data_IF_616131559123
#
_entry.id   IF_616131559123
#
_cell.length_a   1.000
_cell.length_b   1.000
_cell.length_c   1.000
_cell.angle_alpha   90.00
_cell.angle_beta   90.00
_cell.angle_gamma   90.00
#
_symmetry.space_group_name_H-M   'P 1'
#
loop_
_entity.id
_entity.type
_entity.pdbx_description
1 polymer ?
#
# COMPACT_ATOMS: atom_id res chain seq x y z
N UNK A 1 7.07 -15.73 5.82
CA UNK A 1 8.06 -15.37 4.70
C UNK A 1 6.99 -15.58 3.66
N UNK A 2 6.40 -14.72 3.26
CA UNK A 2 5.72 -14.99 1.81
C UNK A 2 6.98 -15.13 1.10
N UNK A 3 7.06 -15.96 0.21
CA UNK A 3 8.22 -16.03 -1.35
C UNK A 3 7.54 -14.88 -2.04
N UNK A 4 8.08 -13.99 -2.51
CA UNK A 4 7.56 -13.14 -3.28
C UNK A 4 7.83 -14.47 -4.60
N UNK A 5 6.49 -13.97 -5.42
CA UNK A 5 6.62 -15.32 -6.95
C UNK A 5 8.00 -15.17 -7.66
N UNK A 6 8.71 -16.05 -8.01
CA UNK A 6 9.88 -16.05 -8.65
C UNK A 6 9.97 -15.74 -9.85
N UNK A 7 10.41 -14.71 -10.29
CA UNK A 7 10.16 -13.39 -11.51
C UNK A 7 10.66 -15.02 -12.79
N UNK A 8 11.18 -16.04 -12.42
CA UNK A 8 11.46 -16.94 -13.38
C UNK A 8 10.48 -17.73 -13.94
N UNK A 9 8.65 -17.54 -13.32
CA UNK A 9 7.29 -18.31 -13.75
C UNK A 9 6.24 -17.00 -14.36
N UNK A 10 7.05 -16.67 -15.48
CA UNK A 10 6.39 -15.56 -16.59
C UNK A 10 6.03 -16.71 -17.67
N UNK A 11 4.52 -16.92 -17.83
CA UNK A 11 3.87 -17.60 -18.80
C UNK A 11 4.89 -16.82 -19.78
N UNK A 12 5.27 -18.03 -20.61
CA UNK A 12 5.93 -17.41 -21.65
C UNK A 12 6.01 -18.66 -23.15
N UNK A 13 4.82 -19.42 -22.93
CA UNK A 13 4.60 -20.47 -23.76
C UNK A 13 3.99 -19.94 -24.57
N UNK A 14 3.62 -20.57 -25.87
CA UNK A 14 2.79 -20.29 -26.98
C UNK A 14 2.15 -21.46 -27.38
N UNK A 15 0.69 -21.66 -27.41
CA UNK A 15 -0.49 -22.36 -27.69
C UNK A 15 -0.68 -22.28 -29.15
N UNK A 16 0.03 -23.48 -29.87
CA UNK A 16 -1.11 -23.38 -31.11
C UNK A 16 -1.65 -24.72 -31.45
N UNK A 17 -2.77 -23.50 -32.00
CA UNK A 17 -4.26 -25.52 -32.54
C UNK A 17 -4.42 -25.10 -33.78
N UNK A 18 -4.58 -26.63 -34.37
CA UNK A 18 -4.65 -26.63 -36.00
C UNK A 18 -5.01 -28.20 -35.87
N UNK A 19 -6.16 -28.80 -36.44
CA UNK A 19 -6.60 -30.20 -36.76
C UNK A 19 -5.78 -30.74 -37.80
N UNK A 20 -4.53 -30.18 -38.69
CA UNK A 20 -3.93 -30.50 -39.55
C UNK A 20 -2.12 -30.77 -38.78
N UNK A 21 -1.87 -32.09 -38.21
CA UNK A 21 -0.75 -32.28 -37.27
C UNK A 21 0.41 -32.05 -38.54
N UNK A 22 0.70 -31.64 -39.50
CA UNK A 22 1.31 -30.97 -39.93
C UNK A 22 1.82 -29.85 -39.97
N UNK A 23 0.59 -28.93 -39.85
CA UNK A 23 0.70 -27.76 -39.80
C UNK A 23 1.52 -27.31 -38.34
N UNK A 24 1.15 -28.28 -37.04
CA UNK A 24 1.65 -28.28 -35.95
C UNK A 24 2.98 -28.49 -35.69
N UNK A 25 3.47 -29.42 -37.01
CA UNK A 25 4.69 -29.87 -36.77
C UNK A 25 5.80 -28.52 -37.16
N UNK A 26 4.94 -28.12 -38.50
CA UNK A 26 5.86 -27.29 -39.22
C UNK A 26 5.88 -25.76 -38.52
N UNK A 27 4.52 -25.16 -37.81
CA UNK A 27 4.90 -24.29 -36.62
C UNK A 27 5.45 -24.41 -35.99
N UNK A 28 5.51 -25.77 -35.06
CA UNK A 28 6.77 -25.78 -34.14
C UNK A 28 8.16 -25.72 -34.41
N UNK A 29 8.21 -26.29 -35.75
CA UNK A 29 10.22 -26.72 -36.24
C UNK A 29 10.26 -24.43 -36.84
N UNK A 30 9.24 -24.44 -36.80
CA UNK A 30 9.41 -22.92 -38.02
C UNK A 30 9.83 -21.90 -36.74
N UNK A 31 9.36 -21.48 -35.37
CA UNK A 31 8.90 -21.00 -34.38
C UNK A 31 9.56 -21.54 -32.89
N UNK A 32 10.49 -22.67 -32.99
CA UNK A 32 10.80 -23.59 -31.66
C UNK A 32 12.15 -22.67 -31.52
N UNK A 33 13.00 -22.46 -32.12
CA UNK A 33 14.08 -22.02 -31.98
C UNK A 33 14.35 -20.66 -31.14
N UNK A 34 12.67 -19.89 -31.36
CA UNK A 34 12.89 -18.59 -30.86
C UNK A 34 12.06 -18.52 -29.07
N UNK A 35 10.73 -19.15 -29.60
CA UNK A 35 9.78 -19.24 -28.88
C UNK A 35 9.78 -21.27 -28.08
N UNK A 36 9.03 -21.09 -26.67
CA UNK A 36 8.83 -22.03 -26.09
C UNK A 36 6.96 -22.78 -26.84
N UNK A 37 6.80 -23.44 -27.54
CA UNK A 37 5.66 -24.06 -28.28
C UNK A 37 4.88 -25.45 -27.94
N UNK A 38 3.90 -25.29 -27.70
CA UNK A 38 3.13 -26.45 -27.59
C UNK A 38 1.97 -26.16 -28.33
N UNK A 39 1.39 -27.31 -28.83
CA UNK A 39 0.89 -27.89 -30.00
C UNK A 39 -0.30 -28.89 -29.72
N UNK A 40 -1.28 -28.23 -30.05
CA UNK A 40 -2.54 -28.96 -30.07
C UNK A 40 -3.64 -29.08 -31.45
N UNK A 41 -3.91 -30.33 -31.71
CA UNK A 41 -4.68 -31.22 -33.00
C UNK A 41 -6.28 -30.82 -32.88
N UNK A 42 -6.42 -29.74 -31.59
CA UNK A 42 -8.04 -29.24 -31.59
C UNK A 42 -8.76 -28.42 -30.63
N UNK A 43 -9.79 -27.98 -30.39
CA UNK A 43 -9.92 -27.60 -29.51
C UNK A 43 -10.70 -28.12 -28.27
N UNK A 44 -10.68 -29.52 -28.48
CA UNK A 44 -10.69 -30.44 -27.29
C UNK A 44 -9.40 -30.87 -26.53
N UNK A 45 -8.35 -30.90 -27.02
CA UNK A 45 -6.97 -31.03 -26.42
C UNK A 45 -6.24 -29.57 -26.14
N UNK A 46 -6.59 -28.79 -26.83
CA UNK A 46 -5.94 -26.95 -26.29
C UNK A 46 -6.80 -26.67 -24.85
N UNK A 47 -7.91 -27.07 -24.59
CA UNK A 47 -9.11 -26.84 -23.60
C UNK A 47 -8.44 -27.62 -22.19
N UNK A 48 -7.98 -28.75 -22.96
CA UNK A 48 -7.80 -30.07 -21.94
C UNK A 48 -6.39 -29.49 -21.58
N UNK A 49 -5.42 -29.43 -22.49
CA UNK A 49 -3.81 -28.52 -21.64
C UNK A 49 -4.06 -26.99 -21.16
N UNK A 50 -5.33 -26.08 -21.34
CA UNK A 50 -5.42 -25.30 -20.76
C UNK A 50 -5.83 -25.23 -19.34
N UNK A 51 -6.77 -25.98 -19.03
CA UNK A 51 -7.31 -26.63 -17.81
C UNK A 51 -5.97 -27.24 -17.20
N UNK A 52 -5.05 -28.03 -17.43
CA UNK A 52 -3.95 -28.50 -16.72
C UNK A 52 -3.21 -27.46 -16.30
N UNK A 53 -2.60 -26.70 -17.56
CA UNK A 53 -0.89 -25.68 -17.60
C UNK A 53 -1.43 -24.51 -17.94
N UNK A 54 -3.07 -23.84 -17.80
CA UNK A 54 -3.04 -22.30 -18.05
C UNK A 54 -2.10 -21.26 -17.77
N UNK A 55 -1.51 -21.37 -16.44
CA UNK A 55 -0.81 -20.39 -16.31
C UNK A 55 0.33 -20.20 -16.83
N UNK A 56 0.88 -21.28 -17.71
CA UNK A 56 2.01 -21.50 -18.56
C UNK A 56 2.24 -20.82 -19.51
N UNK A 57 1.09 -20.38 -20.26
CA UNK A 57 0.41 -19.93 -21.21
C UNK A 57 0.28 -18.63 -21.52
N UNK A 58 1.24 -17.72 -22.26
CA UNK A 58 1.10 -16.30 -22.68
C UNK A 58 -0.17 -16.00 -23.98
N UNK A 59 0.40 -16.61 -24.76
CA UNK A 59 -0.48 -16.13 -26.31
C UNK A 59 -0.70 -17.91 -26.58
N UNK A 60 -2.10 -17.85 -27.22
CA UNK A 60 -2.85 -18.50 -27.96
C UNK A 60 -2.94 -18.60 -29.01
N UNK A 61 -2.60 -18.91 -30.41
CA UNK A 61 -2.70 -19.25 -31.74
C UNK A 61 -3.50 -20.07 -32.14
N UNK A 62 -5.01 -20.01 -33.08
CA UNK A 62 -5.63 -20.87 -33.28
C UNK A 62 -6.10 -20.86 -34.46
N UNK A 63 -6.38 -21.79 -35.38
CA UNK A 63 -6.37 -21.92 -36.76
C UNK A 63 -8.36 -21.69 -36.74
N UNK A 64 -8.53 -20.77 -38.04
CA UNK A 64 -9.93 -21.03 -38.04
C UNK A 64 -10.67 -22.06 -37.94
N UNK A 65 -10.52 -22.91 -39.49
CA UNK A 65 -11.39 -23.94 -39.64
C UNK A 65 -10.77 -25.55 -39.03
N UNK A 66 -12.05 -25.46 -38.13
CA UNK A 66 -10.87 -27.21 -37.52
C UNK A 66 -12.88 -27.58 -37.40
N UNK A 67 -12.25 -29.09 -37.99
CA UNK A 67 -13.46 -30.16 -38.02
C UNK A 67 -14.01 -29.77 -36.24
N UNK A 68 -15.34 -30.70 -35.89
CA UNK A 68 -16.46 -30.64 -34.89
C UNK A 68 -16.23 -29.38 -34.30
N UNK A 69 -15.35 -28.27 -34.28
CA UNK A 69 -15.92 -27.01 -33.33
C UNK A 69 -14.33 -25.88 -34.06
N UNK A 70 -15.33 -24.34 -34.46
CA UNK A 70 -14.63 -23.70 -35.09
C UNK A 70 -13.51 -23.03 -34.26
N UNK A 71 -12.20 -22.25 -34.66
CA UNK A 71 -11.71 -21.77 -33.59
C UNK A 71 -11.79 -20.43 -33.08
N UNK A 72 -13.49 -20.14 -33.79
CA UNK A 72 -13.96 -18.83 -32.58
C UNK A 72 -14.64 -19.32 -31.45
N UNK A 73 -15.05 -20.69 -31.70
CA UNK A 73 -15.53 -20.84 -30.42
C UNK A 73 -14.90 -21.19 -28.99
N UNK A 74 -13.49 -21.78 -29.09
CA UNK A 74 -12.39 -21.65 -29.15
C UNK A 74 -12.18 -20.18 -28.45
N UNK A 75 -11.51 -19.10 -29.13
CA UNK A 75 -11.46 -17.85 -28.80
C UNK A 75 -12.33 -17.47 -27.70
N UNK A 76 -13.37 -17.90 -27.97
CA UNK A 76 -14.86 -17.18 -26.82
C UNK A 76 -14.25 -17.65 -26.10
N UNK A 77 -14.09 -19.24 -25.59
CA UNK A 77 -14.31 -19.84 -24.29
C UNK A 77 -12.86 -19.60 -23.41
N UNK A 78 -11.72 -19.15 -24.81
CA UNK A 78 -10.49 -18.94 -23.75
C UNK A 78 -10.77 -16.98 -22.94
N UNK A 79 -11.08 -16.28 -23.98
CA UNK A 79 -11.55 -15.04 -23.73
C UNK A 79 -12.32 -14.96 -22.41
N UNK A 80 -13.47 -15.53 -22.00
CA UNK A 80 -14.03 -15.85 -21.01
C UNK A 80 -13.38 -16.25 -19.20
N UNK A 81 -12.78 -17.69 -19.40
CA UNK A 81 -12.06 -18.48 -18.82
C UNK A 81 -10.24 -18.12 -18.30
N UNK A 82 -9.83 -17.37 -19.81
CA UNK A 82 -8.55 -17.34 -19.44
C UNK A 82 -8.08 -16.01 -20.12
N UNK A 83 -8.52 -15.17 -19.24
CA UNK A 83 -8.41 -13.61 -19.99
C UNK A 83 -7.54 -13.27 -19.99
N UNK A 84 -6.36 -13.69 -19.48
CA UNK A 84 -4.62 -13.24 -19.71
C UNK A 84 -4.12 -13.86 -20.75
N UNK A 85 -4.47 -14.48 -21.75
CA UNK A 85 -3.96 -14.65 -23.06
C UNK A 85 -4.29 -13.68 -24.05
N UNK A 86 -3.27 -13.44 -24.63
CA UNK A 86 -2.95 -12.94 -25.62
C UNK A 86 -3.49 -14.00 -27.29
N UNK A 87 -4.81 -13.26 -27.72
CA UNK A 87 -5.43 -14.52 -28.71
C UNK A 87 -5.00 -13.94 -30.03
N UNK A 88 -4.41 -15.07 -31.24
CA UNK A 88 -4.03 -14.81 -32.36
C UNK A 88 -4.78 -15.72 -32.98
N UNK A 89 -5.49 -15.27 -34.26
CA UNK A 89 -6.13 -16.35 -35.64
C UNK A 89 -5.44 -16.98 -36.79
N UNK A 90 -5.52 -17.72 -36.65
CA UNK A 90 -4.72 -18.21 -38.20
C UNK A 90 -5.58 -18.56 -39.20
N UNK A 91 -5.58 -18.55 -40.52
CA UNK A 91 -6.72 -18.41 -41.42
C UNK A 91 -5.91 -18.31 -42.78
N UNK A 92 -6.30 -19.28 -43.72
CA UNK A 92 -6.23 -19.46 -45.22
C UNK A 92 -7.20 -18.25 -46.11
N UNK A 93 -8.23 -17.96 -44.94
CA UNK A 93 -9.42 -16.80 -45.11
C UNK A 93 -9.59 -15.86 -44.66
N UNK A 94 -9.14 -14.76 -44.81
CA UNK A 94 -8.87 -13.19 -44.29
C UNK A 94 -10.15 -12.42 -44.88
N UNK A 95 -11.09 -13.50 -44.82
CA UNK A 95 -12.74 -12.62 -45.40
C UNK A 95 -12.88 -11.79 -44.59
N UNK A 96 -13.51 -10.50 -45.04
CA UNK A 96 -14.24 -9.30 -44.04
C UNK A 96 -14.84 -9.70 -42.48
N UNK A 97 -15.86 -10.39 -42.91
CA UNK A 97 -16.72 -10.85 -41.90
C UNK A 97 -16.14 -12.38 -40.80
N UNK A 98 -15.02 -12.77 -41.72
CA UNK A 98 -14.01 -13.65 -40.10
C UNK A 98 -13.05 -12.32 -39.35
N UNK A 99 -12.39 -11.55 -40.27
CA UNK A 99 -11.77 -10.65 -39.60
C UNK A 99 -12.52 -9.81 -38.53
N UNK A 100 -13.59 -9.67 -38.46
CA UNK A 100 -14.61 -8.58 -37.93
C UNK A 100 -15.12 -9.63 -36.63
N UNK A 101 -15.52 -10.49 -37.38
CA UNK A 101 -15.83 -11.68 -36.20
C UNK A 101 -14.76 -11.77 -34.73
N UNK A 102 -13.37 -11.98 -35.61
CA UNK A 102 -12.29 -12.77 -34.80
C UNK A 102 -12.11 -11.55 -33.93
N UNK A 103 -12.10 -10.22 -34.41
CA UNK A 103 -11.68 -8.71 -33.69
C UNK A 103 -13.19 -8.42 -32.37
N UNK A 104 -14.27 -8.38 -32.99
CA UNK A 104 -15.12 -8.23 -32.19
C UNK A 104 -15.62 -9.20 -31.01
N UNK A 105 -15.43 -9.93 -31.24
CA UNK A 105 -16.04 -11.68 -31.01
C UNK A 105 -14.57 -12.23 -30.04
N UNK A 106 -13.82 -12.56 -30.94
CA UNK A 106 -12.77 -13.22 -30.24
C UNK A 106 -11.79 -12.76 -29.70
N UNK A 107 -11.91 -11.60 -29.50
CA UNK A 107 -10.65 -9.82 -29.19
C UNK A 107 -9.27 -10.86 -29.27
N UNK A 108 -8.60 -10.78 -30.76
CA UNK A 108 -7.82 -11.24 -31.25
C UNK A 108 -6.54 -9.91 -31.52
N UNK A 109 -5.69 -10.27 -31.44
CA UNK A 109 -4.44 -9.15 -31.20
C UNK A 109 -4.20 -8.94 -32.88
N UNK A 110 -4.18 -10.27 -33.60
CA UNK A 110 -3.95 -9.99 -34.98
C UNK A 110 -4.12 -11.08 -35.59
N UNK A 111 -4.30 -11.06 -36.96
CA UNK A 111 -4.64 -12.16 -37.84
C UNK A 111 -3.77 -12.66 -38.54
N UNK A 112 -2.83 -13.87 -38.40
CA UNK A 112 -2.21 -14.26 -39.50
C UNK A 112 -2.31 -15.02 -40.69
N UNK A 113 -2.54 -14.54 -41.91
CA UNK A 113 -2.38 -15.08 -42.95
C UNK A 113 -2.10 -16.45 -43.43
N UNK A 114 -2.73 -17.27 -43.54
CA UNK A 114 -1.46 -18.76 -44.56
C UNK A 114 -1.59 -18.53 -45.38
N UNK A 115 -0.51 -18.71 -46.01
CA UNK A 115 0.84 -19.97 -45.63
C UNK A 115 1.58 -18.66 -44.63
N UNK A 116 1.92 -19.24 -43.52
CA UNK A 116 2.77 -17.86 -42.62
C UNK A 116 3.95 -17.71 -43.25
N UNK A 117 3.83 -16.51 -43.26
CA UNK A 117 5.53 -15.89 -43.60
C UNK A 117 6.36 -15.54 -41.94
N UNK A 118 7.25 -16.04 -42.05
CA UNK A 118 8.44 -16.11 -40.74
C UNK A 118 8.45 -14.71 -40.35
N UNK A 119 8.65 -13.60 -41.02
CA UNK A 119 9.02 -12.49 -40.29
C UNK A 119 8.04 -11.95 -39.13
N UNK A 120 6.72 -11.91 -40.60
CA UNK A 120 5.77 -11.12 -39.90
C UNK A 120 4.96 -12.10 -38.54
N UNK A 121 4.54 -13.21 -38.68
CA UNK A 121 4.86 -14.34 -37.77
C UNK A 121 5.50 -14.24 -36.55
N UNK A 122 6.90 -14.14 -36.77
CA UNK A 122 7.93 -13.93 -35.12
C UNK A 122 7.23 -12.76 -34.95
N UNK A 123 7.34 -11.22 -35.55
CA UNK A 123 6.74 -10.53 -35.37
C UNK A 123 5.70 -10.12 -34.08
N UNK A 124 4.72 -10.81 -34.97
CA UNK A 124 3.00 -10.62 -34.09
C UNK A 124 3.30 -11.56 -32.59
N UNK A 125 4.57 -12.33 -33.00
CA UNK A 125 4.30 -13.39 -31.81
C UNK A 125 5.58 -12.64 -30.57
N UNK A 126 5.82 -11.89 -31.30
CA UNK A 126 6.70 -10.85 -29.99
C UNK A 126 5.95 -9.71 -29.44
N UNK A 127 5.19 -9.66 -30.28
CA UNK A 127 4.15 -8.41 -29.90
C UNK A 127 3.16 -8.91 -28.65
N UNK A 128 2.81 -10.13 -29.56
CA UNK A 128 1.43 -11.10 -28.09
C UNK A 128 2.45 -11.46 -26.82
N UNK A 129 3.46 -11.54 -26.99
CA UNK A 129 3.90 -11.32 -25.79
C UNK A 129 4.64 -10.32 -24.80
N UNK A 130 4.81 -9.40 -25.49
CA UNK A 130 5.11 -7.79 -24.91
C UNK A 130 3.93 -7.54 -24.56
N UNK A 131 2.90 -7.48 -25.21
CA UNK A 131 1.39 -7.25 -24.85
C UNK A 131 1.18 -7.80 -23.03
N UNK A 132 0.96 -9.48 -23.17
CA UNK A 132 1.32 -10.12 -22.20
C UNK A 132 1.72 -10.11 -20.89
N UNK A 133 2.96 -9.27 -20.89
CA UNK A 133 3.92 -8.91 -20.08
C UNK A 133 3.71 -7.56 -19.54
N UNK A 134 2.99 -6.74 -20.07
CA UNK A 134 2.63 -5.62 -20.16
C UNK A 134 1.47 -5.72 -19.20
N UNK A 135 0.31 -6.16 -19.61
CA UNK A 135 -0.91 -6.49 -18.95
C UNK A 135 -0.33 -7.29 -17.48
N UNK A 136 0.41 -8.00 -17.47
CA UNK A 136 0.79 -8.87 -15.92
C UNK A 136 1.48 -8.09 -15.13
N UNK A 137 2.17 -6.93 -15.53
CA UNK A 137 2.73 -6.02 -14.52
C UNK A 137 1.69 -4.96 -14.35
N UNK A 138 0.96 -4.93 -15.26
CA UNK A 138 -0.12 -3.32 -14.82
C UNK A 138 -0.88 -4.25 -13.59
N UNK A 139 -1.56 -5.90 -14.05
CA UNK A 139 -2.31 -6.54 -12.79
C UNK A 139 -1.54 -6.82 -11.60
N UNK A 140 -0.08 -6.92 -11.39
CA UNK A 140 0.75 -7.19 -10.58
C UNK A 140 0.82 -5.72 -9.56
N UNK A 141 0.75 -4.80 -10.39
CA UNK A 141 0.76 -3.53 -9.61
C UNK A 141 -0.78 -3.13 -9.25
N UNK A 142 -1.48 -3.32 -10.09
CA UNK A 142 -3.09 -2.99 -9.45
C UNK A 142 -3.27 -3.73 -8.14
N UNK A 143 -3.13 -4.72 -8.08
CA UNK A 143 -3.37 -5.92 -6.85
C UNK A 143 -2.21 -5.77 -5.70
N UNK A 144 -0.90 -5.03 -5.71
CA UNK A 144 -0.13 -4.35 -4.13
C UNK A 144 -0.96 -3.28 -4.47
N UNK A 145 -1.56 -2.36 -5.34
CA UNK A 145 -2.21 -0.87 -4.68
C UNK A 145 -3.26 -1.66 -4.08
N UNK A 146 -4.07 -2.19 -4.35
CA UNK A 146 -4.98 -2.31 -3.56
C UNK A 146 -5.19 -3.62 -2.28
N UNK A 147 -4.14 -4.16 -2.32
CA UNK A 147 -3.64 -4.93 -0.90
C UNK A 147 -3.15 -3.70 0.22
N UNK A 148 -2.33 -2.91 -0.44
CA UNK A 148 -2.01 -1.58 0.43
C UNK A 148 -3.27 -0.96 0.96
N UNK A 149 -4.01 -0.24 0.22
CA UNK A 149 -5.14 0.09 0.33
C UNK A 149 -5.75 -0.39 1.57
N UNK A 150 -6.31 -1.39 1.20
CA UNK A 150 -7.06 -2.45 2.60
C UNK A 150 -6.45 -2.46 4.10
N UNK A 151 -5.12 -2.61 3.68
CA UNK A 151 -4.52 -2.29 4.62
C UNK A 151 -4.43 -1.37 5.64
N UNK A 152 -4.45 -0.28 4.74
CA UNK A 152 -4.53 1.01 5.47
C UNK A 152 -6.17 1.86 6.05
N UNK A 153 -6.61 0.51 5.19
CA UNK A 153 -8.14 1.21 5.75
C UNK A 153 -8.42 0.14 7.07
N UNK A 154 -8.13 -0.90 7.07
CA UNK A 154 -7.74 -1.90 8.67
C UNK A 154 -6.66 -1.23 9.60
N UNK A 155 -5.80 -0.35 9.09
CA UNK A 155 -5.12 -0.21 10.25
C UNK A 155 -6.44 1.60 10.77
N UNK A 156 -6.28 2.15 9.81
CA UNK A 156 -7.50 3.59 10.09
C UNK A 156 -8.52 2.62 10.93
N UNK A 157 -9.53 1.98 10.54
CA UNK A 157 -10.84 1.40 11.12
C UNK A 157 -10.44 1.44 13.31
N UNK A 158 -8.96 0.55 13.09
CA UNK A 158 -8.61 0.54 14.27
C UNK A 158 -8.61 1.72 14.98
N UNK A 159 -7.73 2.61 14.43
CA UNK A 159 -6.72 3.85 15.05
C UNK A 159 -8.36 5.00 15.66
N UNK A 160 -9.29 4.68 14.51
CA UNK A 160 -10.38 5.26 14.67
C UNK A 160 -10.96 5.04 16.12
N UNK A 161 -11.43 3.39 16.47
CA UNK A 161 -12.49 2.85 16.75
C UNK A 161 -11.76 3.17 18.38
N UNK A 162 -10.66 2.97 18.60
CA UNK A 162 -10.14 3.56 20.02
C UNK A 162 -10.67 4.79 20.72
N UNK A 163 -10.08 6.24 19.84
CA UNK A 163 -11.14 7.25 20.23
C UNK A 163 -11.95 7.41 20.55
N UNK A 164 -13.15 7.08 19.43
CA UNK A 164 -14.27 7.01 19.52
C UNK A 164 -14.98 6.05 20.77
N UNK A 165 -14.19 4.64 20.80
CA UNK A 165 -15.00 4.30 22.39
C UNK A 165 -14.51 5.10 23.33
N UNK A 166 -13.30 5.96 23.68
CA UNK A 166 -13.03 6.92 24.71
C UNK A 166 -14.21 7.83 24.41
N UNK A 167 -14.19 8.62 23.66
CA UNK A 167 -15.32 9.35 23.40
C UNK A 167 -16.44 9.00 23.88
N UNK A 168 -16.89 7.80 23.76
CA UNK A 168 -18.32 7.02 24.16
C UNK A 168 -18.50 6.81 25.49
N UNK A 169 -16.76 6.81 25.82
CA UNK A 169 -16.87 6.21 27.21
C UNK A 169 -16.89 7.71 28.26
N UNK A 170 -16.91 8.61 27.99
CA UNK A 170 -17.08 10.18 28.60
C UNK A 170 -18.27 10.36 28.37
N UNK A 171 -18.90 10.51 27.42
CA UNK A 171 -20.19 10.59 27.25
C UNK A 171 -21.30 10.38 28.16
N UNK A 172 -20.98 8.72 28.00
CA UNK A 172 -21.95 7.69 28.97
C UNK A 172 -21.57 7.88 30.35
N UNK A 173 -20.43 8.44 30.87
CA UNK A 173 -19.73 8.41 32.24
C UNK A 173 -20.89 9.90 32.60
N UNK A 174 -20.81 11.02 31.91
CA UNK A 174 -21.34 12.56 31.86
C UNK A 174 -22.89 12.29 32.35
N UNK A 175 -24.04 11.52 30.76
CA UNK A 175 -24.89 10.88 31.17
C UNK A 175 -25.71 9.98 32.08
N UNK A 176 -24.45 8.94 32.72
CA UNK A 176 -24.93 8.38 34.14
C UNK A 176 -25.00 9.19 35.56
N UNK A 177 -24.27 10.25 35.05
CA UNK A 177 -24.25 11.45 35.93
C UNK A 177 -25.35 12.45 36.30
N UNK A 178 -25.87 12.38 35.25
CA UNK A 178 -27.47 13.37 35.14
C UNK A 178 -28.49 13.07 36.57
N UNK A 179 -28.20 14.48 37.70
CA UNK A 179 -29.70 14.21 38.73
C UNK A 179 -30.87 14.58 37.94
N UNK A 180 -32.03 14.40 38.67
CA UNK A 180 -33.22 14.48 37.98
C UNK A 180 -33.67 16.09 39.01
N UNK A 181 -34.56 16.81 38.16
CA UNK A 181 -34.66 18.17 38.51
C UNK A 181 -34.93 18.25 40.19
N UNK A 182 -34.16 18.99 41.36
CA UNK A 182 -34.38 19.40 42.69
C UNK A 182 -35.73 20.24 42.58
N UNK A 183 -36.84 20.20 43.47
CA UNK A 183 -37.79 21.12 43.66
C UNK A 183 -37.16 23.09 43.94
N UNK A 184 -37.50 23.47 43.02
CA UNK A 184 -37.16 24.72 43.27
C UNK A 184 -36.11 25.37 42.15
N UNK A 185 -35.61 24.46 41.59
CA UNK A 185 -34.70 24.69 40.22
C UNK A 185 -35.20 25.97 39.65
N UNK A 186 -34.51 26.44 38.90
CA UNK A 186 -34.47 27.65 38.11
C UNK A 186 -34.93 26.90 36.48
N UNK A 187 -35.44 27.59 35.75
CA UNK A 187 -36.02 26.18 34.44
C UNK A 187 -34.64 26.40 33.43
N UNK A 188 -34.53 25.44 33.36
CA UNK A 188 -33.51 25.00 31.94
C UNK A 188 -31.99 24.62 32.64
N UNK A 189 -32.08 24.72 33.90
CA UNK A 189 -30.95 23.94 34.81
C UNK A 189 -30.70 22.83 34.93
N UNK A 190 -29.84 22.44 34.61
CA UNK A 190 -29.40 20.54 34.75
C UNK A 190 -28.49 20.41 35.82
N UNK A 191 -28.53 19.30 36.68
CA UNK A 191 -27.96 18.77 37.42
C UNK A 191 -26.72 17.84 37.19
N UNK A 192 -25.35 17.94 37.93
CA UNK A 192 -24.74 16.26 37.64
C UNK A 192 -24.20 16.47 38.99
N UNK A 193 -24.03 14.78 39.27
CA UNK A 193 -23.47 14.02 40.11
C UNK A 193 -21.60 14.34 40.36
N UNK A 194 -20.76 15.21 40.80
CA UNK A 194 -19.39 14.99 41.06
C UNK A 194 -18.83 14.71 41.87
N UNK A 195 -17.91 13.98 41.87
CA UNK A 195 -17.01 13.28 43.04
C UNK A 195 -15.58 14.11 43.09
N UNK A 196 -15.74 15.19 42.22
CA UNK A 196 -14.44 16.26 41.96
C UNK A 196 -15.06 17.28 41.27
N UNK A 197 -15.00 18.46 41.93
CA UNK A 197 -15.58 19.63 41.25
C UNK A 197 -14.95 19.51 39.61
N UNK A 198 -15.95 20.09 38.66
CA UNK A 198 -15.57 20.13 37.47
C UNK A 198 -15.12 18.85 36.91
N UNK A 199 -15.70 17.78 36.96
CA UNK A 199 -15.16 16.34 36.34
C UNK A 199 -16.14 16.41 35.49
N UNK A 200 -16.98 16.80 35.38
CA UNK A 200 -18.81 16.54 34.39
C UNK A 200 -17.39 17.56 32.84
N UNK A 201 -16.94 18.59 33.53
CA UNK A 201 -16.89 19.81 32.30
C UNK A 201 -15.28 19.18 31.99
N UNK A 202 -14.29 18.45 32.78
CA UNK A 202 -13.15 17.89 32.30
C UNK A 202 -13.46 16.73 31.27
N UNK A 203 -14.62 15.96 31.48
CA UNK A 203 -14.63 14.98 30.63
C UNK A 203 -15.94 15.17 29.22
N UNK A 204 -16.15 16.05 29.11
CA UNK A 204 -16.97 16.91 27.77
C UNK A 204 -15.76 17.10 26.95
N UNK A 205 -14.66 18.23 27.37
CA UNK A 205 -13.33 18.55 26.85
C UNK A 205 -12.70 17.73 26.82
N UNK A 206 -12.79 16.59 27.44
CA UNK A 206 -11.94 15.10 26.93
C UNK A 206 -12.47 14.47 25.23
N UNK A 207 -13.78 14.45 25.79
CA UNK A 207 -14.31 14.09 24.64
C UNK A 207 -14.51 14.39 23.13
N UNK A 208 -14.40 15.90 23.00
CA UNK A 208 -14.40 17.00 22.40
C UNK A 208 -12.84 16.77 21.53
N UNK A 209 -11.84 17.11 22.53
CA UNK A 209 -10.80 16.55 21.62
C UNK A 209 -10.46 15.54 21.29
N UNK A 210 -10.98 14.51 21.70
CA UNK A 210 -10.80 13.05 21.00
C UNK A 210 -11.63 13.17 19.49
N UNK A 211 -12.77 14.13 19.37
CA UNK A 211 -14.26 13.96 18.62
C UNK A 211 -12.84 14.72 17.51
N UNK A 212 -11.97 16.09 17.77
CA UNK A 212 -11.67 16.26 16.57
C UNK A 212 -10.25 15.96 16.41
N UNK A 213 -9.36 14.96 17.14
CA UNK A 213 -8.49 13.77 16.82
C UNK A 213 -9.07 12.94 15.99
N UNK A 214 -10.44 12.32 15.94
CA UNK A 214 -11.01 11.51 14.96
C UNK A 214 -11.11 12.38 13.58
N UNK A 215 -11.59 13.44 13.64
CA UNK A 215 -12.19 14.43 12.59
C UNK A 215 -10.61 14.59 11.76
N UNK A 216 -9.61 14.89 12.09
CA UNK A 216 -7.96 15.28 11.74
C UNK A 216 -7.52 13.75 11.42
N UNK A 217 -7.74 12.73 11.67
CA UNK A 217 -7.23 10.71 11.31
C UNK A 217 -8.12 10.96 9.76
N UNK A 218 -9.09 11.43 10.02
CA UNK A 218 -9.88 11.01 8.77
C UNK A 218 -9.73 12.08 7.41
N UNK A 219 -9.73 13.19 7.86
CA UNK A 219 -8.89 14.18 6.65
C UNK A 219 -8.08 14.36 6.30
N UNK A 220 -6.58 13.62 7.00
CA UNK A 220 -5.60 13.24 6.39
C UNK A 220 -5.96 11.46 5.44
N UNK A 221 -6.54 11.05 6.25
CA UNK A 221 -6.75 9.63 4.99
C UNK A 221 -7.71 9.92 3.80
N UNK A 222 -8.80 10.81 3.98
CA UNK A 222 -9.65 11.35 2.89
C UNK A 222 -8.29 12.04 1.28
N UNK A 223 -7.58 12.90 1.80
CA UNK A 223 -6.71 13.70 1.50
C UNK A 223 -6.01 12.65 0.94
N UNK A 224 -5.49 11.39 1.48
CA UNK A 224 -4.18 10.32 1.20
C UNK A 224 -4.50 9.35 -0.31
N UNK A 225 -6.15 9.25 0.18
CA UNK A 225 -6.90 8.63 -0.42
C UNK A 225 -6.95 9.54 -2.07
N UNK A 226 -7.24 10.35 -2.35
CA UNK A 226 -7.07 11.76 -3.46
C UNK A 226 -5.39 11.86 -4.12
N UNK A 227 -4.61 11.84 -2.98
CA UNK A 227 -3.27 11.68 -3.44
C UNK A 227 -2.38 10.70 -3.68
N UNK A 228 -3.21 9.66 -3.75
CA UNK A 228 -3.01 8.74 -4.49
C UNK A 228 -2.85 8.54 -5.98
N UNK A 229 -3.86 9.42 -6.87
CA UNK A 229 -3.89 9.73 -8.24
C UNK A 229 -2.72 9.83 -9.26
N UNK A 230 -2.53 9.38 -9.99
CA UNK A 230 -0.70 9.95 -10.50
C UNK A 230 -0.97 11.40 -11.09
N UNK A 231 -0.64 12.63 -10.45
CA UNK A 231 -0.35 14.27 -10.77
C UNK A 231 -0.57 15.30 -9.52
N UNK A 232 -1.10 14.38 -9.08
CA UNK A 232 -0.66 15.53 -7.67
C UNK A 232 0.56 16.19 -7.26
N UNK A 233 0.95 17.02 -7.46
CA UNK A 233 1.82 17.71 -7.43
C UNK A 233 2.32 17.95 -6.00
N UNK A 234 3.47 17.13 -5.88
CA UNK A 234 4.20 16.92 -4.24
C UNK A 234 4.54 17.98 -3.70
N UNK A 235 3.67 18.86 -2.96
CA UNK A 235 4.40 19.64 -1.84
C UNK A 235 5.02 19.09 -0.96
N UNK A 236 6.02 20.44 -0.84
CA UNK A 236 7.20 19.85 -0.05
C UNK A 236 7.01 20.62 1.22
N UNK A 237 7.18 20.66 2.31
CA UNK A 237 6.86 21.34 3.83
C UNK A 237 8.16 20.79 4.63
N UNK A 238 8.31 21.33 5.94
CA UNK A 238 9.20 21.50 6.93
C UNK A 238 8.87 20.50 7.68
N UNK A 239 9.96 19.96 8.55
CA UNK A 239 9.89 18.44 9.36
C UNK A 239 9.49 19.64 10.61
N UNK A 240 9.61 20.47 10.69
CA UNK A 240 9.72 21.35 12.40
C UNK A 240 8.59 21.71 11.82
N UNK A 241 7.49 22.42 10.57
CA UNK A 241 6.07 22.50 11.16
C UNK A 241 5.00 21.11 11.27
N UNK A 242 5.84 19.59 10.59
CA UNK A 242 4.73 18.44 10.72
C UNK A 242 4.86 18.78 12.31
N UNK A 243 6.29 18.52 12.96
CA UNK A 243 6.43 18.40 14.66
C UNK A 243 5.51 19.47 15.22
N UNK A 244 5.40 20.95 15.01
CA UNK A 244 4.90 21.94 15.82
C UNK A 244 3.05 21.15 15.68
N UNK A 245 2.84 21.21 14.72
CA UNK A 245 1.29 20.65 14.32
C UNK A 245 1.23 19.32 15.30
N UNK A 246 1.94 18.06 15.02
CA UNK A 246 1.90 16.90 15.86
C UNK A 246 1.43 17.62 17.30
N UNK A 247 2.37 18.35 18.11
CA UNK A 247 2.66 18.98 19.54
C UNK A 247 1.06 19.58 19.83
N UNK A 248 0.49 20.38 19.13
CA UNK A 248 -0.74 21.10 18.97
C UNK A 248 -1.87 20.55 19.01
N UNK A 249 -1.98 19.74 17.85
CA UNK A 249 -2.90 19.00 17.38
C UNK A 249 -3.43 17.71 18.17
N UNK A 250 -2.02 17.08 18.39
CA UNK A 250 -2.47 15.24 19.19
C UNK A 250 -3.03 15.44 20.62
N UNK A 251 -3.81 14.47 20.79
CA UNK A 251 -4.97 14.17 21.75
C UNK A 251 -4.16 13.96 22.80
N UNK A 252 -3.33 14.33 23.67
CA UNK A 252 -2.46 14.23 24.66
C UNK A 252 -3.71 14.05 25.95
N UNK A 253 -3.26 13.00 27.01
CA UNK A 253 -4.15 12.40 28.12
C UNK A 253 -3.48 13.68 29.47
N UNK A 254 -4.50 14.08 29.94
CA UNK A 254 -4.45 14.93 31.71
C UNK A 254 -2.56 15.54 31.29
N UNK A 255 -1.89 15.34 32.25
CA UNK A 255 -0.20 16.01 31.62
C UNK A 255 0.31 15.85 30.72
N UNK A 256 0.09 14.70 30.22
CA UNK A 256 0.87 14.05 28.80
C UNK A 256 1.61 14.66 27.93
N UNK A 257 1.17 16.29 27.27
CA UNK A 257 1.40 17.53 26.53
C UNK A 257 2.91 17.80 26.96
N UNK A 258 2.94 18.40 28.77
CA UNK A 258 3.96 18.36 29.39
C UNK A 258 5.12 17.61 29.07
N UNK A 259 5.06 16.32 29.04
CA UNK A 259 6.07 15.61 28.63
C UNK A 259 6.60 15.33 27.15
N UNK A 260 6.09 16.28 26.45
CA UNK A 260 6.77 16.02 25.14
C UNK A 260 7.52 17.36 24.72
N UNK A 261 8.63 17.00 23.99
CA UNK A 261 9.32 18.18 24.11
C UNK A 261 10.21 18.45 22.53
N UNK A 262 10.38 19.20 21.62
CA UNK A 262 11.07 19.54 20.57
C UNK A 262 12.37 19.52 20.45
N UNK A 263 13.42 19.47 19.84
CA UNK A 263 14.48 20.20 20.01
C UNK A 263 14.93 20.37 18.17
N UNK A 264 15.01 21.49 17.70
CA UNK A 264 15.74 21.36 16.20
C UNK A 264 17.06 21.65 16.21
N UNK A 265 17.73 20.72 15.91
CA UNK A 265 19.13 20.99 15.44
C UNK A 265 19.55 21.24 14.18
N UNK A 266 19.22 20.74 13.17
CA UNK A 266 18.92 21.50 11.87
C UNK A 266 16.81 20.89 11.18
N UNK A 267 16.44 22.18 10.55
CA UNK A 267 15.19 21.81 9.99
C UNK A 267 15.70 21.26 8.67
N UNK A 268 14.41 20.81 7.83
CA UNK A 268 14.66 19.75 6.49
C UNK A 268 13.20 19.93 5.94
N UNK A 269 13.27 19.77 4.85
CA UNK A 269 12.21 19.56 3.47
C UNK A 269 11.43 18.09 3.64
N UNK A 270 10.30 17.86 3.77
CA UNK A 270 9.59 16.25 3.78
C UNK A 270 8.98 16.36 2.51
N UNK A 271 9.02 14.77 2.20
CA UNK A 271 8.50 14.89 0.39
C UNK A 271 6.96 14.77 0.92
N UNK A 272 6.23 15.20 -0.01
CA UNK A 272 4.75 15.60 -0.17
C UNK A 272 3.84 14.85 -0.02
N UNK A 273 3.44 14.11 1.35
CA UNK A 273 2.72 13.28 2.26
C UNK A 273 2.54 13.95 3.50
N UNK A 274 2.53 15.03 4.16
CA UNK A 274 2.53 15.38 5.07
C UNK A 274 1.36 14.73 5.98
N UNK A 275 -0.37 14.27 5.35
CA UNK A 275 -1.14 13.42 6.05
C UNK A 275 -0.49 12.02 6.48
N UNK A 276 0.24 11.45 5.80
CA UNK A 276 0.59 10.09 5.98
C UNK A 276 1.90 10.35 6.78
N UNK A 277 2.70 10.81 6.94
CA UNK A 277 3.94 11.49 7.97
C UNK A 277 2.96 12.20 9.22
N UNK A 278 1.82 12.65 9.27
CA UNK A 278 1.70 13.21 10.04
C UNK A 278 0.86 11.75 11.26
N UNK A 279 0.53 10.79 10.47
CA UNK A 279 -0.15 9.80 10.75
C UNK A 279 0.92 8.75 11.87
N UNK A 280 2.27 8.77 11.13
CA UNK A 280 3.37 8.12 11.39
C UNK A 280 3.28 8.60 12.87
N UNK A 281 3.86 9.71 13.08
CA UNK A 281 4.25 11.16 14.14
C UNK A 281 3.17 10.45 14.89
N UNK A 282 1.66 10.77 15.08
CA UNK A 282 0.84 10.40 16.06
C UNK A 282 0.95 8.81 16.42
N UNK A 283 1.53 8.29 15.58
CA UNK A 283 1.19 6.23 15.75
C UNK A 283 2.37 6.29 16.55
N UNK A 284 3.92 6.69 16.48
CA UNK A 284 4.74 6.75 17.55
C UNK A 284 4.69 7.80 18.87
N UNK A 285 4.04 8.92 18.85
CA UNK A 285 3.97 9.60 20.19
C UNK A 285 2.33 8.63 21.01
N UNK A 286 2.04 8.22 20.31
CA UNK A 286 0.61 7.18 21.11
C UNK A 286 1.70 5.98 21.56
N UNK A 287 2.87 5.30 21.23
CA UNK A 287 3.13 4.70 21.67
C UNK A 287 4.37 4.56 22.72
N UNK A 288 4.43 6.20 22.16
CA UNK A 288 5.93 6.44 23.83
C UNK A 288 4.64 6.61 24.71
N UNK A 289 3.63 7.37 24.81
CA UNK A 289 2.80 7.42 25.79
C UNK A 289 2.25 6.54 26.41
N UNK A 290 2.14 5.79 25.95
CA UNK A 290 1.47 4.15 26.51
C UNK A 290 2.89 3.51 26.97
N UNK A 291 3.61 3.65 26.12
CA UNK A 291 5.18 2.90 27.21
C UNK A 291 5.59 3.28 28.29
N UNK A 292 5.58 4.81 28.29
CA UNK A 292 5.90 5.81 29.61
C UNK A 292 4.66 5.65 30.79
N UNK A 293 3.36 5.02 30.83
CA UNK A 293 2.00 4.93 32.00
C UNK A 293 2.66 4.44 32.89
N UNK A 294 2.62 4.89 33.86
CA UNK A 294 2.83 5.15 35.23
C UNK A 294 4.60 4.71 35.60
N UNK A 295 5.17 5.14 34.60
CA UNK A 295 6.42 5.66 35.05
C UNK A 295 6.93 7.17 36.05
N UNK A 296 7.80 6.63 36.68
CA UNK A 296 8.18 8.18 37.33
C UNK A 296 8.83 9.14 36.04
N UNK A 297 8.30 10.34 36.42
CA UNK A 297 9.27 11.26 35.52
C UNK A 297 9.34 11.02 33.76
N UNK A 298 7.86 10.80 33.35
CA UNK A 298 7.66 10.19 31.47
C UNK A 298 8.09 11.57 30.89
N UNK A 299 9.02 11.50 29.99
CA UNK A 299 9.89 12.18 29.04
C UNK A 299 9.72 11.63 27.58
N UNK A 300 9.64 12.64 26.32
CA UNK A 300 9.46 12.03 24.82
C UNK A 300 10.20 13.48 24.87
N UNK A 301 11.15 13.42 23.92
CA UNK A 301 12.08 14.54 23.01
C UNK A 301 11.56 13.60 21.68
N UNK A 302 11.70 14.87 20.86
CA UNK A 302 11.72 14.73 18.86
C UNK A 302 12.45 15.47 19.04
N UNK A 303 13.78 15.16 18.25
CA UNK A 303 14.91 16.00 17.65
C UNK A 303 14.49 15.80 16.28
N UNK A 304 15.11 16.93 15.47
CA UNK A 304 14.87 17.00 14.49
C UNK A 304 16.73 17.27 13.98
N UNK A 305 17.13 16.69 12.66
CA UNK A 305 18.95 16.93 12.57
C UNK A 305 19.28 15.83 11.22
N UNK A 306 20.62 15.96 11.45
CA UNK A 306 21.08 14.57 10.83
C UNK A 306 21.98 13.75 11.30
N UNK A 307 22.19 12.90 10.78
CA UNK A 307 23.02 11.72 11.00
C UNK A 307 23.76 11.49 10.12
N UNK A 308 25.39 11.09 10.18
CA UNK A 308 26.01 10.42 9.31
C UNK A 308 25.44 8.87 9.19
N UNK A 309 25.46 8.89 7.74
CA UNK A 309 26.16 7.76 7.11
C UNK A 309 27.04 6.86 7.12
N UNK A 310 26.92 5.45 7.43
CA UNK A 310 27.77 4.96 7.35
C UNK A 310 28.63 4.25 6.29
N UNK A 311 30.18 4.80 5.88
CA UNK A 311 30.86 5.37 5.01
C UNK A 311 30.87 6.61 3.52
N UNK A 312 30.42 6.64 2.64
CA UNK A 312 31.71 8.06 1.77
C UNK A 312 29.71 8.55 1.57
N UNK A 313 29.02 8.73 2.65
CA UNK A 313 27.55 9.40 2.14
C UNK A 313 27.58 10.72 3.13
N UNK A 314 26.48 11.65 1.79
CA UNK A 314 26.20 12.56 2.50
C UNK A 314 25.21 12.86 3.84
N UNK A 315 25.45 13.06 5.04
CA UNK A 315 24.49 13.11 6.08
C UNK A 315 22.90 12.74 5.74
N UNK A 316 22.19 11.60 6.43
CA UNK A 316 20.67 12.01 6.14
C UNK A 316 19.90 12.83 7.16
N UNK A 317 18.81 13.38 6.53
CA UNK A 317 17.92 13.98 7.22
C UNK A 317 17.41 13.01 8.31
N UNK A 318 17.10 13.27 9.81
CA UNK A 318 16.36 12.26 10.36
C UNK A 318 15.38 13.02 11.57
N UNK A 319 14.42 12.33 12.03
CA UNK A 319 13.88 12.24 12.82
C UNK A 319 13.43 11.91 14.14
N UNK A 320 13.87 11.72 15.47
CA UNK A 320 14.21 11.11 16.74
C UNK A 320 13.32 10.95 17.70
N UNK A 321 12.13 10.21 17.71
CA UNK A 321 11.29 9.91 19.09
C UNK A 321 12.46 9.20 19.66
N UNK A 322 12.57 10.20 21.11
CA UNK A 322 13.43 9.26 22.08
C UNK A 322 12.05 9.33 23.54
N UNK A 323 11.97 7.86 23.57
CA UNK A 323 11.24 7.81 24.93
C UNK A 323 12.09 6.90 26.28
N UNK A 324 11.55 7.79 27.55
CA UNK A 324 12.46 7.21 28.70
C UNK A 324 10.93 5.85 29.48
N UNK A 325 10.38 5.62 28.35
CA UNK A 325 9.93 3.97 28.61
C UNK A 325 11.11 2.63 28.92
N UNK A 326 9.91 1.41 29.69
CA UNK A 326 10.80 0.20 29.70
C UNK A 326 11.75 -0.19 29.03
N UNK A 327 12.00 0.54 27.89
CA UNK A 327 12.64 -0.51 27.27
C UNK A 327 11.71 -1.80 25.94
N UNK A 328 12.59 -2.31 25.23
CA UNK A 328 12.08 -3.54 23.88
C UNK A 328 12.99 -4.34 24.21
N UNK A 329 12.76 -5.58 24.48
CA UNK A 329 13.61 -6.38 24.73
C UNK A 329 14.27 -7.13 23.72
N UNK A 330 15.36 -7.30 23.05
CA UNK A 330 16.15 -7.39 21.99
C UNK A 330 15.50 -8.90 20.99
N UNK A 331 14.90 -9.84 21.34
CA UNK A 331 13.81 -10.63 20.72
C UNK A 331 13.21 -10.00 19.80
N UNK A 332 12.19 -8.82 20.69
CA UNK A 332 11.09 -8.26 19.80
C UNK A 332 11.81 -6.96 19.00
N UNK A 333 12.52 -6.62 19.15
CA UNK A 333 12.79 -5.71 18.47
C UNK A 333 13.45 -5.95 16.40
N UNK A 334 14.07 -7.43 16.71
CA UNK A 334 14.26 -7.89 15.26
C UNK A 334 12.66 -8.12 14.92
N UNK A 335 12.00 -8.42 15.30
CA UNK A 335 10.55 -8.52 14.68
C UNK A 335 9.44 -7.43 14.86
N UNK A 336 9.70 -6.64 15.17
CA UNK A 336 8.59 -5.18 15.94
C UNK A 336 8.67 -4.68 14.22
N UNK A 337 9.39 -4.54 13.48
CA UNK A 337 9.06 -3.62 12.30
C UNK A 337 8.54 -4.98 10.68
N UNK A 338 8.80 -6.25 10.97
CA UNK A 338 8.93 -6.64 9.73
C UNK A 338 7.58 -7.90 9.99
N UNK A 339 6.72 -7.54 11.15
CA UNK A 339 5.76 -9.26 11.85
C UNK A 339 4.93 -8.25 12.73
N UNK A 340 3.32 -8.27 12.64
CA UNK A 340 2.57 -7.64 13.68
C UNK A 340 2.74 -8.15 15.17
N UNK A 341 3.60 -7.62 15.86
CA UNK A 341 3.95 -7.78 17.20
C UNK A 341 3.16 -7.01 18.31
N UNK A 342 2.46 -7.54 19.37
CA UNK A 342 2.22 -6.76 20.38
C UNK A 342 2.55 -7.03 21.53
N UNK A 343 3.10 -6.03 22.38
CA UNK A 343 3.80 -6.56 23.98
C UNK A 343 2.62 -6.58 25.08
N UNK A 344 1.32 -6.38 24.60
CA UNK A 344 0.27 -5.76 25.20
C UNK A 344 -1.50 -6.66 24.47
N UNK A 345 -1.26 -7.86 24.32
CA UNK A 345 -2.01 -9.05 24.53
C UNK A 345 -3.24 -8.75 25.48
N UNK A 346 -4.52 -7.92 25.35
CA UNK A 346 -4.92 -7.46 25.92
C UNK A 346 -5.40 -6.81 26.42
N UNK A 347 -5.03 -5.27 26.10
CA UNK A 347 -5.06 -3.93 26.01
C UNK A 347 -4.99 -3.05 24.67
N UNK A 348 -5.68 -4.14 23.92
CA UNK A 348 -6.32 -3.74 22.67
C UNK A 348 -4.79 -2.83 21.40
N UNK A 349 -3.48 -3.69 21.65
CA UNK A 349 -2.68 -3.11 20.56
C UNK A 349 -2.36 -4.48 19.69
N UNK A 350 -2.76 -4.18 18.64
CA UNK A 350 -2.58 -4.89 17.59
C UNK A 350 -1.32 -5.24 16.90
N UNK A 351 -0.26 -4.76 16.88
CA UNK A 351 1.24 -4.64 16.69
C UNK A 351 1.46 -3.92 15.23
N UNK A 352 0.16 -3.66 14.61
CA UNK A 352 0.31 -3.02 13.39
C UNK A 352 0.59 -1.71 13.23
N UNK A 353 0.82 -0.78 13.91
CA UNK A 353 1.31 0.64 14.03
C UNK A 353 2.60 0.58 13.75
N UNK A 354 3.77 -0.12 13.75
CA UNK A 354 5.31 0.14 13.34
C UNK A 354 5.37 -0.42 11.74
N UNK A 355 4.52 -1.22 11.73
CA UNK A 355 4.01 -2.17 10.50
C UNK A 355 3.86 -0.46 9.59
N UNK A 356 3.06 -0.56 9.78
CA UNK A 356 2.17 1.48 9.11
C UNK A 356 3.32 2.02 9.07
N UNK A 357 4.03 2.50 10.08
CA UNK A 357 5.07 3.30 9.84
C UNK A 357 6.00 3.00 9.20
N UNK A 358 6.34 1.76 8.77
CA UNK A 358 7.70 1.46 8.11
C UNK A 358 7.37 1.54 6.52
N UNK A 359 6.18 1.25 6.58
CA UNK A 359 5.10 1.10 4.97
C UNK A 359 4.91 2.72 4.19
N UNK A 360 4.70 3.51 5.40
CA UNK A 360 4.76 4.92 4.87
C UNK A 360 5.96 5.38 4.55
N UNK A 361 7.09 5.00 5.66
CA UNK A 361 8.23 5.70 5.48
C UNK A 361 8.89 5.10 3.88
N UNK A 362 9.14 3.84 3.72
CA UNK A 362 9.27 2.86 2.46
C UNK A 362 8.71 3.87 1.32
N UNK A 363 7.14 4.34 1.15
CA UNK A 363 6.50 4.72 0.03
C UNK A 363 7.05 6.18 -0.18
N UNK A 364 7.87 6.55 0.51
CA UNK A 364 8.13 7.89 0.23
C UNK A 364 10.21 7.97 -0.22
N UNK A 365 10.24 6.85 -0.11
CA UNK A 365 12.17 6.88 -0.18
C UNK A 365 12.60 6.70 1.32
N UNK A 366 12.08 6.52 2.45
CA UNK A 366 12.93 6.84 3.63
C UNK A 366 13.02 5.45 4.13
N UNK A 367 13.47 5.36 5.64
CA UNK A 367 13.21 4.20 6.39
C UNK A 367 13.11 4.40 8.08
N UNK A 368 12.66 3.11 8.64
CA UNK A 368 12.71 3.01 10.19
C UNK A 368 13.44 2.77 10.60
N UNK A 369 14.19 2.97 11.78
CA UNK A 369 15.32 2.06 12.57
C UNK A 369 14.85 1.99 14.19
N UNK A 370 14.64 1.63 14.87
CA UNK A 370 14.25 1.44 16.36
C UNK A 370 15.60 0.25 17.49
N UNK A 371 15.59 1.76 18.12
CA UNK A 371 16.91 1.25 19.10
C UNK A 371 16.24 1.42 20.50
N UNK A 372 16.75 -0.07 20.92
CA UNK A 372 16.16 0.32 22.86
C UNK A 372 16.96 -0.35 23.64
N UNK A 373 16.79 -0.67 24.34
CA UNK A 373 17.94 -1.20 25.89
C UNK A 373 16.79 -0.97 27.12
N UNK A 374 16.68 -2.18 27.61
CA UNK A 374 15.71 -2.26 28.33
C UNK A 374 16.06 -1.41 29.86
N UNK A 375 14.50 -1.07 30.56
CA UNK A 375 14.78 0.36 31.12
C UNK A 375 15.52 1.26 30.82
N UNK A 376 15.93 1.59 29.94
CA UNK A 376 16.45 2.60 29.32
C UNK A 376 16.02 3.93 28.57
N UNK A 377 14.83 3.11 28.04
CA UNK A 377 14.06 3.76 26.87
C UNK A 377 13.82 2.93 25.34
N UNK A 378 13.67 3.66 24.60
CA UNK A 378 13.39 3.39 23.30
C UNK A 378 13.74 4.68 22.64
N UNK A 379 14.06 4.79 21.43
CA UNK A 379 14.39 5.39 20.15
C UNK A 379 14.21 5.32 18.91
N UNK A 380 12.62 5.58 18.27
CA UNK A 380 13.14 5.74 17.10
C UNK A 380 13.14 6.15 15.85
N UNK A 381 13.86 6.42 14.93
CA UNK A 381 14.69 6.86 13.86
C UNK A 381 13.71 7.22 12.57
N UNK A 382 13.32 8.04 12.09
CA UNK A 382 12.92 8.27 10.97
C UNK A 382 14.22 8.99 9.81
N UNK A 383 14.23 8.32 8.78
CA UNK A 383 15.75 8.75 8.28
C UNK A 383 14.51 9.11 6.36
N UNK A 384 15.37 10.36 6.28
CA UNK A 384 14.37 10.94 4.60
C UNK A 384 15.83 11.21 3.94
N UNK A 385 15.25 10.77 2.56
CA UNK A 385 16.10 11.24 1.80
C UNK A 385 16.61 12.82 1.57
N UNK A 386 17.46 13.49 1.45
CA UNK A 386 17.90 14.85 1.29
C UNK A 386 16.84 15.39 0.02
N UNK A 387 16.15 16.25 0.34
CA UNK A 387 15.16 17.06 -0.93
C UNK A 387 15.88 18.47 -0.68
N UNK A 388 16.14 19.28 -1.93
CA UNK A 388 16.14 20.48 -1.95
C UNK A 388 15.48 21.15 -1.40
N UNK A 389 15.52 22.61 -1.18
CA UNK A 389 15.07 23.80 -0.73
C UNK A 389 14.48 24.53 -1.99
N UNK A 390 12.73 24.50 -1.69
CA UNK A 390 12.03 25.16 -2.61
C UNK A 390 12.47 26.36 -3.39
N UNK A 391 12.89 26.58 -4.53
CA UNK A 391 13.85 27.39 -4.95
C UNK A 391 15.30 27.52 -5.16
N UNK A 392 16.13 26.62 -4.71
CA UNK A 392 17.43 26.46 -4.57
C UNK A 392 17.49 25.83 -6.50
N UNK A 393 17.67 26.66 -7.55
CA UNK A 393 17.79 26.37 -8.60
C UNK A 393 19.38 25.86 -8.87
N UNK A 394 20.04 24.70 -8.92
CA UNK A 394 21.14 24.47 -9.41
C UNK A 394 21.74 25.34 -10.17
N UNK A 395 22.93 26.39 -10.30
CA UNK A 395 23.33 26.70 -11.31
C UNK A 395 23.88 25.82 -12.48
N UNK A 396 23.49 26.09 -13.45
CA UNK A 396 23.84 25.00 -14.45
C UNK A 396 25.58 25.33 -15.22
N UNK A 397 26.41 24.53 -14.92
CA UNK A 397 27.75 24.17 -14.84
C UNK A 397 28.01 24.18 -16.59
N UNK A 398 27.36 25.44 -17.66
CA UNK A 398 27.91 25.08 -19.15
C UNK A 398 29.09 25.12 -19.26
N UNK A 399 29.43 23.51 -19.33
CA UNK A 399 30.82 23.25 -19.92
C UNK A 399 30.75 23.36 -21.33
N UNK A 400 31.76 24.41 -21.72
CA UNK A 400 32.56 24.91 -22.83
C UNK A 400 33.03 24.21 -23.43
#
# INVERSE_FOLDING_TARGET
MMLLPDPQQDARAILFVDDEPTSCKLFAGMFGDEFDILTASGVTEALALLAQRGNEFAVLVTDYRMPERDGMKLLQSVQRDYRHLVRLLATAYAGKEVAMAAINQGKVLRILEKPLDDTLTREALREALALHRSKAIERSLNEGRVAALRETLGFLAHELNTPLATVRGYLSAVVNRHLPAAPGMAPGTVQFAELQPGEVMAALANAERRALYCQSLMSTFVQSARDAYPGALLQTFSASSLVNSLLDEFAFEGNERSFASCVIEEDFYLPGRRDLLYLVLCTLTKNAMLAMRGRPGPRLRIELGREPQAGIGSPRSCMRFIDNGPGIPPELLVRLTKEPVTTREGAGGNGMGLMFCRRVMQSIGGSIEIRSELDHGATVLLYFQPLAAPGSVEPQTNRS
#
